data_IF_070377313004
#
_entry.id   IF_070377313004
#
_cell.length_a   1.000
_cell.length_b   1.000
_cell.length_c   1.000
_cell.angle_alpha   90.00
_cell.angle_beta   90.00
_cell.angle_gamma   90.00
#
_symmetry.space_group_name_H-M   'P 1'
#
loop_
_entity.id
_entity.type
_entity.pdbx_description
1 polymer ?
#
# COMPACT_ATOMS: atom_id res chain seq x y z
N UNK A 1 -18.83 7.47 14.39
CA UNK A 1 -18.60 6.66 13.10
C UNK A 1 -17.51 5.40 13.70
N UNK A 2 -18.05 4.18 13.49
CA UNK A 2 -17.76 3.10 13.58
C UNK A 2 -16.69 2.55 13.11
N UNK A 3 -15.67 2.87 12.48
CA UNK A 3 -14.32 2.35 11.51
C UNK A 3 -13.61 1.42 12.91
N UNK A 4 -13.27 0.38 12.24
CA UNK A 4 -12.62 -0.75 13.10
C UNK A 4 -11.18 -0.52 13.63
N UNK A 5 -10.53 0.34 12.79
CA UNK A 5 -9.10 1.04 12.61
C UNK A 5 -8.72 1.73 13.66
N UNK A 6 -9.85 2.31 13.73
CA UNK A 6 -10.20 3.71 15.12
C UNK A 6 -10.02 2.80 16.18
N UNK A 7 -11.23 1.79 16.12
CA UNK A 7 -11.35 1.23 17.61
C UNK A 7 -9.83 -0.18 18.11
N UNK A 8 -9.21 -0.57 17.00
CA UNK A 8 -8.71 -1.34 17.62
C UNK A 8 -6.69 -0.54 17.61
N UNK A 9 -6.85 1.54 17.58
CA UNK A 9 -5.57 2.05 17.58
C UNK A 9 -5.69 2.48 18.95
N UNK A 10 -7.34 2.78 19.65
CA UNK A 10 -8.10 3.25 21.05
C UNK A 10 -7.35 2.15 21.95
N UNK A 11 -7.86 0.89 21.56
CA UNK A 11 -7.50 -0.29 22.45
C UNK A 11 -5.67 -0.43 22.62
N UNK A 12 -4.99 -0.20 21.89
CA UNK A 12 -3.24 -0.53 21.51
C UNK A 12 -3.17 0.59 22.39
N UNK A 13 -3.38 2.05 22.64
CA UNK A 13 -3.28 3.45 23.28
C UNK A 13 -2.13 4.21 22.16
N UNK A 14 -2.62 4.21 20.75
CA UNK A 14 -2.07 4.65 19.73
C UNK A 14 -2.81 6.15 19.50
N UNK A 15 -2.51 6.99 19.30
CA UNK A 15 -3.29 8.12 18.92
C UNK A 15 -4.14 7.99 17.54
N UNK A 16 -5.33 8.22 17.64
CA UNK A 16 -6.09 8.16 16.50
C UNK A 16 -6.94 9.50 16.02
N UNK A 17 -7.14 9.97 14.89
CA UNK A 17 -7.96 11.01 14.83
C UNK A 17 -8.64 10.35 13.16
N UNK A 18 -10.33 11.21 13.47
CA UNK A 18 -10.80 11.20 12.05
C UNK A 18 -10.80 11.70 11.39
N UNK A 19 -10.94 12.29 10.03
CA UNK A 19 -10.88 13.60 9.14
C UNK A 19 -11.97 13.23 7.82
N UNK A 20 -12.66 13.73 8.29
CA UNK A 20 -14.41 13.76 7.16
C UNK A 20 -13.86 14.27 5.63
N UNK A 21 -13.53 13.76 4.57
CA UNK A 21 -13.27 14.42 3.72
C UNK A 21 -14.50 15.25 3.16
N UNK A 22 -15.88 15.04 3.18
CA UNK A 22 -16.68 15.66 3.14
C UNK A 22 -16.78 17.26 3.55
N UNK A 23 -16.13 17.68 4.49
CA UNK A 23 -15.95 18.91 5.59
C UNK A 23 -14.78 19.45 4.44
N UNK A 24 -14.79 19.58 3.55
CA UNK A 24 -13.83 20.08 2.67
C UNK A 24 -14.05 20.56 1.40
N UNK A 25 -13.85 21.78 1.01
CA UNK A 25 -14.31 21.89 -0.18
C UNK A 25 -13.47 21.45 -1.48
N UNK A 26 -12.80 21.38 -1.29
CA UNK A 26 -11.67 20.20 -2.36
C UNK A 26 -10.73 19.14 -2.11
N UNK A 27 -10.04 18.75 -2.78
CA UNK A 27 -9.73 17.36 -2.46
C UNK A 27 -7.93 18.23 -2.05
N UNK A 28 -7.76 19.05 -2.58
CA UNK A 28 -6.80 20.03 -2.43
C UNK A 28 -6.39 20.39 -0.93
N UNK A 29 -7.72 20.62 0.02
CA UNK A 29 -7.66 21.62 1.09
C UNK A 29 -7.79 20.60 1.91
N UNK A 30 -8.41 19.25 1.72
CA UNK A 30 -7.94 18.04 2.65
C UNK A 30 -6.92 17.38 2.55
N UNK A 31 -6.54 17.37 1.33
CA UNK A 31 -5.03 16.29 1.21
C UNK A 31 -4.08 17.90 2.22
N UNK A 32 -4.16 18.96 1.70
CA UNK A 32 -3.25 19.86 2.97
C UNK A 32 -3.16 19.53 4.47
N UNK A 33 -4.86 19.62 4.61
CA UNK A 33 -5.09 20.04 6.17
C UNK A 33 -4.47 18.03 6.31
N UNK A 34 -4.71 16.87 5.72
CA UNK A 34 -4.20 16.02 6.13
C UNK A 34 -2.74 16.27 6.09
N UNK A 35 -2.16 16.04 5.70
CA UNK A 35 -0.54 16.39 5.17
C UNK A 35 0.11 17.25 6.56
N UNK A 36 -0.71 18.35 7.06
CA UNK A 36 -0.23 19.04 8.20
C UNK A 36 -0.64 18.18 9.62
N UNK A 37 -0.97 17.31 10.19
CA UNK A 37 -1.63 15.98 10.79
C UNK A 37 -0.93 15.70 11.27
N UNK A 38 -0.58 15.10 9.81
CA UNK A 38 0.19 13.53 9.72
C UNK A 38 2.06 14.67 10.08
N UNK A 39 2.17 15.43 9.24
CA UNK A 39 3.64 16.25 10.00
C UNK A 39 3.74 16.44 11.41
N UNK A 40 2.56 16.77 12.15
CA UNK A 40 2.79 17.22 13.33
C UNK A 40 3.19 16.33 14.51
N UNK A 41 2.89 14.74 13.84
CA UNK A 41 3.32 13.50 14.30
C UNK A 41 4.98 13.20 14.14
N UNK A 42 5.51 14.23 13.20
CA UNK A 42 6.90 13.54 12.67
C UNK A 42 7.24 12.39 12.12
N UNK A 43 6.31 11.82 11.24
CA UNK A 43 6.76 10.16 11.02
C UNK A 43 7.74 10.41 10.42
N UNK A 44 8.72 8.67 10.65
CA UNK A 44 9.71 8.72 9.31
C UNK A 44 8.76 7.86 8.43
N UNK A 45 7.97 7.20 8.24
CA UNK A 45 6.84 6.50 7.36
C UNK A 45 5.86 6.43 7.94
N UNK A 46 5.06 7.07 6.32
CA UNK A 46 3.86 6.74 6.07
C UNK A 46 3.14 5.81 5.75
N UNK A 47 2.21 5.02 5.93
CA UNK A 47 1.62 3.57 5.58
C UNK A 47 0.01 4.21 5.04
N UNK A 48 -0.22 3.50 4.20
CA UNK A 48 -1.54 3.55 3.48
C UNK A 48 -2.45 2.34 3.50
N UNK A 49 -3.39 2.08 3.92
CA UNK A 49 -3.94 1.01 4.06
C UNK A 49 -5.32 1.16 3.90
N UNK A 50 -5.56 0.29 2.94
CA UNK A 50 -7.22 0.67 2.48
C UNK A 50 -7.78 2.20 1.91
N UNK A 51 -6.94 2.65 1.66
CA UNK A 51 -6.89 4.28 1.29
C UNK A 51 -6.92 4.50 0.04
N UNK A 52 -8.69 4.42 -0.62
CA UNK A 52 -9.56 4.63 -1.65
C UNK A 52 -9.58 6.26 -2.34
N UNK A 53 -8.92 7.38 -1.93
CA UNK A 53 -8.70 8.27 -2.71
C UNK A 53 -7.38 8.55 -3.42
N UNK A 54 -7.41 8.96 -4.22
CA UNK A 54 -6.45 9.55 -5.26
C UNK A 54 -5.97 11.13 -4.35
N UNK A 55 -4.83 10.79 -3.95
CA UNK A 55 -3.79 11.76 -3.44
C UNK A 55 -3.47 12.97 -4.14
N UNK A 56 -3.39 14.25 -4.05
CA UNK A 56 -2.57 15.36 -4.72
C UNK A 56 -0.95 15.17 -4.71
N UNK A 57 -0.23 15.22 -6.03
CA UNK A 57 0.86 15.58 -6.23
C UNK A 57 1.16 16.16 -5.19
N UNK A 58 1.11 17.40 -4.33
CA UNK A 58 1.68 18.28 -3.89
C UNK A 58 1.96 17.11 -2.46
N UNK A 59 0.84 16.42 -1.73
CA UNK A 59 0.82 15.59 -0.85
C UNK A 59 1.79 14.38 -1.10
N UNK A 60 1.62 14.31 -2.40
CA UNK A 60 2.58 12.58 -2.47
C UNK A 60 3.57 13.26 -2.15
N UNK A 61 4.56 14.56 -2.53
CA UNK A 61 5.95 14.52 -2.91
C UNK A 61 6.17 15.30 -1.52
N UNK A 62 5.66 15.73 -0.71
CA UNK A 62 5.73 16.07 0.57
C UNK A 62 6.28 14.69 1.71
N UNK A 63 6.03 13.38 1.03
CA UNK A 63 6.38 12.20 1.58
C UNK A 63 6.82 11.09 1.02
N UNK A 64 7.59 11.67 -0.53
CA UNK A 64 8.09 11.32 -1.28
C UNK A 64 9.36 10.69 -0.53
N UNK A 65 9.48 9.09 -0.70
CA UNK A 65 10.53 8.02 -0.04
C UNK A 65 10.59 7.39 1.03
N UNK A 66 9.06 7.92 1.59
CA UNK A 66 8.55 7.73 2.92
C UNK A 66 7.08 7.32 2.80
N UNK A 67 6.90 7.31 2.04
CA UNK A 67 5.32 6.72 1.57
C UNK A 67 5.22 5.80 0.72
N UNK A 68 4.44 4.48 1.64
CA UNK A 68 4.05 2.90 0.92
C UNK A 68 2.52 3.03 1.18
N UNK A 69 2.35 2.11 0.41
CA UNK A 69 0.72 1.74 -0.33
C UNK A 69 1.01 -0.02 -0.40
N UNK A 70 -0.11 -0.59 -0.06
CA UNK A 70 -0.22 -2.12 -0.42
C UNK A 70 -1.67 -1.55 -1.51
N UNK A 71 -0.84 -2.20 -2.53
CA UNK A 71 -2.35 -2.82 -4.03
C UNK A 71 -2.48 -4.04 -3.88
N UNK A 72 -4.01 -4.51 -4.10
CA UNK A 72 -3.83 -5.78 -4.28
C UNK A 72 -4.19 -6.39 -6.02
N UNK A 73 -3.11 -6.46 -6.19
CA UNK A 73 -2.88 -6.40 -7.53
C UNK A 73 -1.64 -6.80 -7.77
N UNK A 74 -0.68 -7.44 -8.81
CA UNK A 74 0.54 -7.91 -9.31
C UNK A 74 0.67 -6.68 -9.85
N UNK A 75 0.96 -5.28 -9.43
CA UNK A 75 1.50 -4.27 -10.30
C UNK A 75 2.63 -4.57 -11.54
N UNK A 76 2.55 -4.08 -12.49
CA UNK A 76 2.29 -3.12 -13.19
C UNK A 76 0.31 -3.43 -13.28
N UNK A 77 0.23 -4.79 -12.96
CA UNK A 77 -1.19 -5.13 -14.01
C UNK A 77 -2.32 -4.58 -12.84
N UNK A 78 -3.29 -4.15 -13.29
CA UNK A 78 -4.88 -3.61 -12.52
C UNK A 78 -4.77 -2.55 -11.93
N UNK A 79 -3.79 -1.47 -12.54
CA UNK A 79 -4.27 -0.39 -11.38
C UNK A 79 -5.71 0.28 -10.81
N UNK A 80 -5.44 1.03 -9.73
CA UNK A 80 -6.91 1.64 -9.50
C UNK A 80 -7.57 0.31 -8.85
N UNK A 81 -8.86 0.39 -9.10
CA UNK A 81 -9.74 -0.15 -8.26
C UNK A 81 -10.41 -1.47 -8.84
N UNK A 82 -11.33 -2.88 -8.32
CA UNK A 82 -11.73 -3.82 -8.77
C UNK A 82 -10.48 -4.86 -9.48
N UNK A 83 -9.54 -4.87 -8.62
CA UNK A 83 -8.20 -6.16 -9.38
C UNK A 83 -8.30 -7.13 -9.57
N UNK A 84 -9.42 -7.94 -8.23
CA UNK A 84 -9.65 -8.50 -8.45
C UNK A 84 -11.00 -9.64 -9.40
N UNK A 85 -11.88 -8.50 -9.71
CA UNK A 85 -12.61 -9.12 -10.96
C UNK A 85 -11.98 -8.75 -12.42
N UNK A 86 -11.26 -7.56 -12.42
CA UNK A 86 -10.42 -7.61 -13.55
C UNK A 86 -9.39 -8.98 -14.43
N UNK A 87 -9.09 -9.49 -12.78
CA UNK A 87 -7.97 -10.14 -12.90
C UNK A 87 -8.75 -11.67 -13.57
N UNK A 88 -9.65 -11.83 -12.85
CA UNK A 88 -10.77 -13.28 -13.24
C UNK A 88 -11.06 -13.36 -14.49
N UNK A 89 -11.73 -11.68 -14.87
CA UNK A 89 -12.30 -11.18 -16.05
C UNK A 89 -11.22 -11.82 -17.27
N UNK A 90 -9.85 -11.41 -17.05
CA UNK A 90 -9.00 -11.50 -17.75
C UNK A 90 -8.32 -13.11 -18.53
N UNK A 91 -8.83 -13.92 -17.33
CA UNK A 91 -8.72 -15.26 -17.39
C UNK A 91 -7.02 -15.25 -16.83
N UNK A 92 -6.61 -14.68 -15.70
CA UNK A 92 -4.61 -14.87 -15.23
C UNK A 92 -5.01 -15.83 -14.71
N UNK A 93 -4.09 -16.42 -14.52
CA UNK A 93 -3.78 -17.97 -13.77
C UNK A 93 -3.33 -17.15 -12.22
N UNK A 94 -2.94 -16.25 -12.14
CA UNK A 94 -2.45 -15.99 -10.59
C UNK A 94 -3.23 -14.10 -10.64
N UNK A 95 -3.41 -13.87 -9.25
CA UNK A 95 -3.29 -12.39 -8.63
C UNK A 95 -2.68 -12.92 -7.12
N UNK A 96 -2.54 -11.40 -6.88
CA UNK A 96 -1.67 -11.18 -5.27
C UNK A 96 -1.60 -9.54 -5.04
N UNK A 97 -0.72 -9.48 -4.45
CA UNK A 97 -0.57 -8.01 -3.55
C UNK A 97 0.76 -7.05 -3.73
N UNK A 98 0.56 -6.13 -4.07
CA UNK A 98 2.10 -5.31 -4.32
C UNK A 98 2.17 -4.45 -2.86
N UNK A 99 3.25 -4.38 -2.17
CA UNK A 99 3.72 -3.02 -1.57
C UNK A 99 4.99 -2.46 -2.72
N UNK A 100 4.74 -0.74 -2.56
CA UNK A 100 5.28 -0.33 -3.75
C UNK A 100 5.31 1.06 -2.27
N UNK A 101 6.21 2.10 -2.82
CA UNK A 101 6.41 3.41 -2.63
C UNK A 101 5.36 4.43 -3.32
N UNK A 102 4.79 5.42 -3.02
CA UNK A 102 4.00 6.04 -3.30
C UNK A 102 4.56 7.10 -4.21
N UNK A 103 4.02 7.40 -5.39
CA UNK A 103 4.73 8.71 -6.10
C UNK A 103 3.48 9.00 -7.28
N UNK A 104 3.92 10.31 -8.09
CA UNK A 104 2.41 10.81 -8.14
C UNK A 104 1.56 10.43 -9.68
N UNK A 105 2.28 9.48 -9.58
CA UNK A 105 1.41 8.23 -10.72
C UNK A 105 0.40 7.29 -9.45
N UNK A 106 -0.27 7.07 -10.56
CA UNK A 106 -1.45 6.31 -9.48
C UNK A 106 -1.17 4.62 -9.82
N UNK A 107 -0.56 3.62 -8.51
CA UNK A 107 0.03 2.92 -8.15
C UNK A 107 1.41 2.77 -8.75
N UNK A 108 1.88 3.74 -9.42
CA UNK A 108 2.69 3.63 -10.68
C UNK A 108 4.79 3.92 -9.98
N UNK A 109 4.54 4.10 -8.59
CA UNK A 109 5.47 3.86 -7.80
C UNK A 109 6.47 2.81 -7.49
N UNK A 110 7.78 2.60 -7.53
CA UNK A 110 8.70 1.55 -7.57
C UNK A 110 8.44 0.75 -6.19
N UNK A 111 8.08 -0.91 -7.24
CA UNK A 111 7.54 -1.66 -6.08
C UNK A 111 8.57 -2.57 -4.84
N UNK A 112 8.38 -2.82 -3.90
CA UNK A 112 9.03 -3.48 -3.04
C UNK A 112 9.10 -4.95 -2.72
N UNK A 113 7.92 -5.64 -2.56
CA UNK A 113 7.39 -6.81 -1.85
C UNK A 113 6.23 -6.94 -3.04
N UNK A 114 6.21 -8.35 -3.83
CA UNK A 114 4.72 -8.82 -3.92
C UNK A 114 4.77 -10.28 -3.20
N UNK A 115 3.39 -10.40 -3.17
CA UNK A 115 2.87 -12.21 -3.16
C UNK A 115 1.86 -12.72 -4.33
N UNK A 116 1.98 -13.62 -4.82
CA UNK A 116 1.13 -14.59 -5.32
C UNK A 116 0.36 -15.47 -4.66
N UNK A 117 -0.58 -15.73 -5.58
CA UNK A 117 -1.16 -16.18 -5.22
C UNK A 117 -2.57 -17.25 -6.68
N UNK A 118 -3.24 -18.58 -6.41
CA UNK A 118 -3.19 -19.04 -7.90
C UNK A 118 -4.78 -18.34 -7.74
N UNK A 119 -5.03 -18.31 -8.82
CA UNK A 119 -6.92 -18.01 -9.45
C UNK A 119 -7.67 -19.17 -9.67
N UNK A 120 -8.58 -19.88 -8.59
CA UNK A 120 -9.17 -21.00 -8.75
C UNK A 120 -10.24 -21.16 -9.92
N UNK A 121 -10.56 -22.00 -10.22
CA UNK A 121 -11.69 -21.99 -11.46
C UNK A 121 -13.28 -21.72 -10.93
N UNK A 122 -13.21 -21.67 -9.26
CA UNK A 122 -14.49 -21.74 -8.47
C UNK A 122 -14.11 -20.29 -7.84
N UNK A 123 -13.26 -19.60 -7.65
CA UNK A 123 -13.11 -17.96 -7.16
C UNK A 123 -14.13 -16.95 -8.30
N UNK A 124 -14.60 -16.80 -6.97
CA UNK A 124 -15.47 -15.03 -7.42
C UNK A 124 -14.84 -14.10 -6.64
N UNK A 125 -14.86 -12.46 -6.82
CA UNK A 125 -14.33 -11.77 -6.67
C UNK A 125 -13.60 -11.41 -5.22
N UNK A 126 -15.12 -12.07 -4.24
CA UNK A 126 -14.55 -12.31 -2.76
C UNK A 126 -13.81 -13.48 -2.05
N UNK A 127 -13.96 -14.13 -2.88
CA UNK A 127 -12.97 -15.25 -2.25
C UNK A 127 -11.57 -15.25 -2.51
N UNK A 128 -11.35 -14.44 -3.74
CA UNK A 128 -10.02 -14.29 -4.27
C UNK A 128 -9.58 -13.58 -3.74
N UNK A 129 -10.28 -12.17 -3.12
CA UNK A 129 -9.80 -11.11 -2.09
C UNK A 129 -9.80 -11.64 -0.91
N UNK A 130 -10.66 -12.63 -0.34
CA UNK A 130 -9.72 -13.20 1.21
C UNK A 130 -8.60 -13.85 0.96
N UNK A 131 -8.45 -14.42 0.03
CA UNK A 131 -7.20 -14.89 -0.03
C UNK A 131 -6.13 -14.13 -0.39
N UNK A 132 -5.96 -13.25 -0.95
CA UNK A 132 -4.61 -12.42 -1.61
C UNK A 132 -5.10 -11.35 0.18
N UNK A 133 -5.71 -10.82 0.72
CA UNK A 133 -5.56 -10.39 1.88
C UNK A 133 -4.82 -11.33 3.52
N UNK A 134 -4.68 -12.49 3.08
CA UNK A 134 -3.91 -13.28 3.56
C UNK A 134 -2.58 -12.68 3.71
N UNK A 135 -1.98 -12.83 2.34
CA UNK A 135 -0.43 -12.42 1.56
C UNK A 135 -0.61 -10.88 2.04
N UNK A 136 -1.41 -10.02 1.98
CA UNK A 136 -1.44 -8.35 2.21
C UNK A 136 -0.44 -8.65 3.95
N UNK A 137 -1.57 -9.55 4.89
CA UNK A 137 -1.34 -9.52 6.33
C UNK A 137 0.49 -9.83 6.68
N UNK A 138 1.02 -10.64 5.46
CA UNK A 138 2.07 -10.81 5.83
C UNK A 138 3.06 -9.53 5.27
N UNK A 139 3.09 -9.36 3.86
CA UNK A 139 4.36 -8.86 3.10
C UNK A 139 4.29 -7.65 3.32
N UNK A 140 2.54 -6.74 4.28
CA UNK A 140 2.73 -5.44 4.32
C UNK A 140 3.70 -5.11 5.93
N UNK A 141 3.75 -5.87 6.56
CA UNK A 141 4.51 -5.30 8.08
C UNK A 141 5.91 -5.84 7.33
N UNK A 142 6.03 -6.72 6.92
CA UNK A 142 7.50 -6.81 6.42
C UNK A 142 8.62 -5.99 5.63
N UNK A 143 7.51 -5.15 4.71
CA UNK A 143 8.08 -4.27 4.06
C UNK A 143 8.12 -3.14 4.82
N UNK A 144 7.12 -2.58 5.85
CA UNK A 144 7.23 -1.93 6.94
C UNK A 144 8.30 -1.93 8.17
N UNK A 145 8.86 -2.85 8.45
CA UNK A 145 10.09 -3.59 9.39
C UNK A 145 11.21 -3.24 8.61
N UNK A 146 11.27 -3.41 7.52
CA UNK A 146 12.76 -3.44 6.27
C UNK A 146 12.74 -1.64 6.36
N UNK A 147 11.84 -0.55 6.35
CA UNK A 147 12.15 0.47 6.52
C UNK A 147 12.10 0.85 7.40
N UNK A 148 11.92 0.48 8.35
CA UNK A 148 12.01 1.06 9.81
C UNK A 148 13.18 0.89 10.19
N UNK A 149 13.91 -0.05 9.82
CA UNK A 149 15.20 -0.85 10.56
C UNK A 149 16.31 -0.51 9.23
N UNK A 150 15.92 0.89 8.62
CA UNK A 150 16.96 1.38 7.69
C UNK A 150 17.38 0.55 6.16
N UNK A 151 16.66 -0.67 6.51
CA UNK A 151 16.93 -1.64 5.09
C UNK A 151 16.62 -1.45 3.79
N UNK A 152 15.18 -0.91 4.06
CA UNK A 152 14.25 -0.35 2.81
C UNK A 152 14.77 1.06 2.78
N UNK A 153 14.92 1.26 0.95
CA UNK A 153 15.19 3.18 0.66
C UNK A 153 14.24 3.16 -0.71
N UNK A 154 14.25 4.29 -0.50
CA UNK A 154 13.59 4.85 -2.18
C UNK A 154 15.05 5.91 -2.25
N UNK A 155 15.47 5.95 -3.60
CA UNK A 155 16.35 6.93 -3.91
C UNK A 155 16.53 7.03 -5.66
N UNK A 156 16.05 8.35 -6.03
CA UNK A 156 16.01 8.35 -7.16
C UNK A 156 15.30 8.05 -8.26
N UNK A 157 13.94 7.54 -7.16
CA UNK A 157 12.78 6.95 -7.60
C UNK A 157 12.94 5.01 -7.68
N UNK A 158 14.24 4.40 -7.65
CA UNK A 158 13.94 3.38 -7.33
C UNK A 158 14.07 2.77 -5.91
N UNK A 159 13.24 1.77 -5.82
CA UNK A 159 13.54 1.09 -4.42
C UNK A 159 15.06 0.07 -4.17
N UNK A 160 15.65 0.18 -2.95
CA UNK A 160 16.73 -0.67 -2.34
C UNK A 160 16.61 -1.42 -1.01
N UNK A 161 16.68 -2.43 -1.62
CA UNK A 161 17.16 -3.46 -0.12
C UNK A 161 18.36 -3.46 0.21
N UNK A 162 18.37 -2.99 1.49
CA UNK A 162 20.13 -3.75 2.39
C UNK A 162 21.28 -2.81 1.19
N UNK A 163 20.88 -1.92 0.53
CA UNK A 163 21.75 -0.99 -0.72
C UNK A 163 21.75 -1.84 -1.74
N UNK A 164 21.11 -2.84 -2.07
CA UNK A 164 21.34 -3.06 -3.41
C UNK A 164 19.53 -3.11 -4.19
N UNK A 165 19.04 -2.54 -4.99
CA UNK A 165 18.60 -1.81 -6.03
C UNK A 165 17.45 -3.09 -6.48
N UNK A 166 16.46 -3.18 -6.27
CA UNK A 166 15.42 -4.21 -6.16
C UNK A 166 14.52 -4.13 -7.78
N UNK A 167 14.31 -5.61 -8.27
CA UNK A 167 14.19 -5.74 -9.33
C UNK A 167 12.93 -5.08 -9.69
N UNK A 168 12.37 -4.78 -11.02
CA UNK A 168 10.92 -4.13 -11.76
C UNK A 168 9.83 -4.47 -10.47
N UNK A 169 9.77 -5.84 -10.36
CA UNK A 169 8.27 -6.29 -9.64
C UNK A 169 8.69 -6.05 -8.30
N UNK A 170 9.84 -5.87 -7.89
CA UNK A 170 9.93 -5.95 -6.70
C UNK A 170 10.24 -7.22 -5.97
N UNK A 171 10.43 -7.67 -4.85
CA UNK A 171 10.93 -9.40 -4.06
C UNK A 171 9.75 -10.03 -4.34
N UNK A 172 9.62 -11.29 -5.33
CA UNK A 172 8.78 -12.28 -5.04
C UNK A 172 8.58 -13.07 -3.39
N UNK A 173 7.75 -12.82 -2.69
CA UNK A 173 7.56 -13.56 -1.45
C UNK A 173 6.80 -14.74 -2.14
N UNK A 174 7.97 -15.76 -1.68
CA UNK A 174 7.23 -17.17 -1.85
C UNK A 174 6.57 -18.45 -1.13
N UNK A 175 6.85 -17.28 0.11
CA UNK A 175 6.49 -18.10 1.31
C UNK A 175 7.14 -18.94 2.63
N UNK A 176 8.31 -19.11 1.49
CA UNK A 176 9.06 -20.57 2.58
C UNK A 176 10.82 -19.19 2.89
N UNK A 177 10.84 -18.36 2.46
CA UNK A 177 12.08 -17.06 2.70
C UNK A 177 11.70 -16.88 4.29
N UNK A 178 12.82 -16.69 4.72
CA UNK A 178 13.14 -15.98 5.96
C UNK A 178 13.33 -14.66 5.22
N UNK A 179 12.35 -13.93 5.75
CA UNK A 179 12.29 -12.33 5.30
C UNK A 179 13.19 -11.34 6.14
#
# INVERSE_FOLDING_TARGET
SGVYGLARATAANIPNIAIDHRAFDSREEFDESLAQIIESYQPDLVVLAGFMRILTSSFVNQFLGRLINIHPSLLPAYPGLNTHQRAIEAGDADAGATVHFVTAELDGGPPVLQARTQIETSDDSAALSARVLTLEHVIYPTAVQWFCIGRLQMIAGVAYLDGTALPEAGIIFSGATEL
#
